data_IF_447782481734
#
_entry.id   IF_447782481734
#
_cell.length_a   1.000
_cell.length_b   1.000
_cell.length_c   1.000
_cell.angle_alpha   90.00
_cell.angle_beta   90.00
_cell.angle_gamma   90.00
#
_symmetry.space_group_name_H-M   'P 1'
#
loop_
_entity.id
_entity.type
_entity.pdbx_description
1 polymer ?
#
# COMPACT_ATOMS: atom_id res chain seq x y z
N UNK A 1 -2.00 10.17 7.05
CA UNK A 1 -0.71 9.88 6.95
C UNK A 1 -0.21 9.29 8.02
N UNK A 2 0.64 8.30 8.47
CA UNK A 2 0.89 7.02 9.64
C UNK A 2 1.96 8.02 10.17
N UNK A 3 2.17 7.69 11.48
CA UNK A 3 3.63 7.79 12.50
C UNK A 3 3.91 6.74 12.91
N UNK A 4 5.54 7.05 13.56
CA UNK A 4 5.97 6.05 14.11
C UNK A 4 5.25 5.20 15.53
N UNK A 5 5.06 6.25 15.79
CA UNK A 5 3.97 6.59 17.16
C UNK A 5 2.53 5.31 16.80
N UNK A 6 2.30 5.49 15.90
CA UNK A 6 0.63 4.64 15.94
C UNK A 6 1.23 3.54 15.19
N UNK A 7 2.21 3.18 14.78
CA UNK A 7 2.74 1.65 14.37
C UNK A 7 3.36 1.24 15.86
N UNK A 8 4.07 1.68 16.85
CA UNK A 8 4.36 1.22 17.95
C UNK A 8 3.03 0.77 18.83
N UNK A 9 2.13 1.64 18.49
CA UNK A 9 0.95 1.24 19.32
C UNK A 9 0.27 0.37 18.92
N UNK A 10 0.10 -0.15 17.54
CA UNK A 10 -0.63 -0.70 16.36
C UNK A 10 0.19 -1.84 16.69
N UNK A 11 1.26 -2.24 16.84
CA UNK A 11 2.06 -3.72 17.18
C UNK A 11 2.66 -3.82 17.82
N UNK A 12 2.84 -2.78 19.04
CA UNK A 12 3.65 -3.48 20.23
C UNK A 12 5.12 -3.56 20.18
N UNK A 13 5.63 -3.14 18.90
CA UNK A 13 7.15 -3.29 18.85
C UNK A 13 7.51 -2.02 18.36
N UNK A 14 8.67 -1.83 18.11
CA UNK A 14 9.71 -0.58 17.42
C UNK A 14 9.52 -0.18 15.59
N UNK A 15 9.53 0.86 15.59
CA UNK A 15 9.03 1.29 14.36
C UNK A 15 10.30 1.11 13.69
N UNK A 16 10.31 0.50 12.46
CA UNK A 16 11.70 -0.24 11.42
C UNK A 16 12.38 1.60 11.07
N UNK A 17 13.41 1.22 10.85
CA UNK A 17 14.24 2.58 11.03
C UNK A 17 14.47 3.08 9.81
N UNK A 18 13.52 2.57 8.72
CA UNK A 18 13.71 3.04 7.58
C UNK A 18 12.24 3.77 7.26
N UNK A 19 11.01 3.44 8.78
CA UNK A 19 9.62 4.43 7.76
C UNK A 19 9.16 4.91 7.35
N UNK A 20 9.60 5.69 6.97
CA UNK A 20 8.89 7.31 6.11
C UNK A 20 9.38 6.58 4.68
N UNK A 21 10.21 5.82 4.10
CA UNK A 21 10.69 5.12 3.15
C UNK A 21 9.40 4.44 2.61
N UNK A 22 9.24 3.41 3.79
CA UNK A 22 8.23 2.06 3.67
C UNK A 22 6.87 2.78 4.39
N UNK A 23 7.05 3.88 4.88
CA UNK A 23 5.29 4.49 4.49
C UNK A 23 4.84 5.25 3.09
N UNK A 24 6.28 5.61 2.63
CA UNK A 24 5.79 6.23 1.31
C UNK A 24 6.08 5.65 -0.34
N UNK A 25 6.84 4.42 0.25
CA UNK A 25 6.23 2.87 -0.98
C UNK A 25 4.76 2.63 -0.82
N UNK A 26 4.96 2.16 0.48
CA UNK A 26 3.02 1.80 0.93
C UNK A 26 2.20 2.10 0.59
N UNK A 27 2.42 3.70 1.11
CA UNK A 27 0.84 4.37 0.51
C UNK A 27 0.94 4.28 -0.89
N UNK A 28 1.80 4.32 -1.90
CA UNK A 28 1.85 4.49 -3.44
C UNK A 28 1.37 2.86 -4.01
N UNK A 29 1.69 2.12 -2.99
CA UNK A 29 1.32 0.39 -3.26
C UNK A 29 -0.18 0.67 -3.63
N UNK A 30 -0.76 1.09 -2.30
CA UNK A 30 -2.18 1.13 -1.88
C UNK A 30 -3.31 1.72 -3.06
N UNK A 31 -2.51 3.36 -2.94
CA UNK A 31 -2.70 3.76 -4.04
C UNK A 31 -3.03 3.35 -5.43
N UNK A 32 -1.91 2.51 -6.24
CA UNK A 32 -2.46 1.82 -7.40
C UNK A 32 -2.81 0.66 -7.29
N UNK A 33 -3.46 0.21 -6.49
CA UNK A 33 -4.64 -0.75 -6.30
C UNK A 33 -5.72 -0.45 -6.00
N UNK A 34 -6.20 0.41 -5.47
CA UNK A 34 -7.31 1.17 -4.87
C UNK A 34 -8.39 1.38 -6.15
N UNK A 35 -9.71 1.28 -5.80
CA UNK A 35 -10.39 1.96 -6.61
C UNK A 35 -11.25 2.96 -6.67
N UNK A 36 -11.25 3.31 -5.39
CA UNK A 36 -11.86 4.38 -5.07
C UNK A 36 -11.29 5.64 -4.14
N UNK A 37 -11.42 7.18 -3.77
CA UNK A 37 -10.54 8.05 -3.32
C UNK A 37 -10.01 7.56 -2.14
N UNK A 38 -9.02 8.34 -1.67
CA UNK A 38 -8.64 7.55 -0.50
C UNK A 38 -9.39 8.37 0.33
N UNK A 39 -9.78 7.88 1.82
CA UNK A 39 -10.85 8.37 3.02
C UNK A 39 -10.02 9.37 3.44
N UNK A 40 -11.07 10.32 3.44
CA UNK A 40 -10.62 11.60 3.97
C UNK A 40 -10.72 11.09 5.85
N UNK A 41 -9.81 12.19 6.98
CA UNK A 41 -10.40 11.96 8.29
C UNK A 41 -10.96 12.02 8.68
N UNK A 42 -12.56 12.95 8.10
CA UNK A 42 -13.87 12.19 8.88
C UNK A 42 -14.71 10.92 7.92
N UNK A 43 -14.05 10.43 8.13
CA UNK A 43 -14.77 8.89 6.70
C UNK A 43 -14.44 8.17 8.27
N UNK A 44 -15.55 7.25 8.64
CA UNK A 44 -15.22 6.15 9.69
C UNK A 44 -14.49 5.04 8.96
N UNK A 45 -13.97 4.89 7.99
CA UNK A 45 -13.05 3.94 7.47
C UNK A 45 -11.66 4.60 7.03
N UNK A 46 -11.13 5.94 7.72
CA UNK A 46 -9.81 7.01 7.88
C UNK A 46 -9.40 5.74 8.76
N UNK A 47 -9.73 5.94 9.91
CA UNK A 47 -8.67 4.60 10.74
C UNK A 47 -8.27 3.61 10.06
N UNK A 48 -9.11 2.14 9.71
CA UNK A 48 -8.78 1.24 9.03
C UNK A 48 -7.84 1.48 8.14
N UNK A 49 -8.42 2.64 6.91
CA UNK A 49 -6.81 2.78 5.97
C UNK A 49 -5.69 3.19 6.73
N UNK A 50 -5.47 3.50 7.90
CA UNK A 50 -4.47 3.50 8.65
C UNK A 50 -3.66 2.32 8.92
N UNK A 51 -4.41 1.74 9.47
CA UNK A 51 -4.51 0.34 9.66
C UNK A 51 -3.52 -0.50 8.59
N UNK A 52 -4.32 -0.56 7.38
CA UNK A 52 -3.85 -1.21 6.51
C UNK A 52 -2.45 -0.41 5.31
N UNK A 53 -2.01 0.84 5.79
CA UNK A 53 -0.74 1.56 5.67
C UNK A 53 -0.06 0.74 6.76
N UNK A 54 -0.23 0.34 8.03
CA UNK A 54 0.60 0.14 9.18
C UNK A 54 0.93 -1.36 8.80
N UNK A 55 -0.38 -2.21 8.65
CA UNK A 55 0.37 -3.69 8.31
C UNK A 55 0.66 -3.66 6.75
N UNK A 56 0.62 -2.81 5.82
CA UNK A 56 1.92 -2.66 4.44
C UNK A 56 3.09 -2.70 4.96
N UNK A 57 3.76 -1.47 5.78
CA UNK A 57 4.82 -1.30 6.08
C UNK A 57 5.66 -2.48 6.97
N UNK A 58 4.74 -3.08 7.91
CA UNK A 58 5.44 -4.11 8.37
C UNK A 58 5.56 -5.45 7.47
N UNK A 59 5.04 -5.26 6.82
CA UNK A 59 4.83 -6.91 5.48
C UNK A 59 6.19 -6.50 4.70
N UNK A 60 6.58 -5.25 4.33
CA UNK A 60 7.23 -4.65 3.84
C UNK A 60 9.17 -4.78 4.72
N UNK A 61 9.12 -4.78 5.84
CA UNK A 61 9.91 -4.78 6.70
C UNK A 61 10.54 -5.93 6.90
N UNK A 62 9.52 -7.12 6.61
CA UNK A 62 9.46 -8.44 6.83
C UNK A 62 10.05 -8.94 5.67
N UNK A 63 9.55 -8.15 4.75
CA UNK A 63 9.80 -9.25 3.58
C UNK A 63 10.49 -7.57 2.44
N UNK A 64 11.63 -7.56 2.74
CA UNK A 64 12.38 -6.75 2.26
C UNK A 64 12.77 -6.57 0.46
N UNK A 65 13.09 -7.59 0.49
CA UNK A 65 13.01 -8.73 -1.11
C UNK A 65 12.04 -7.95 -2.10
N UNK A 66 10.83 -7.64 -2.07
CA UNK A 66 9.58 -7.14 -2.17
C UNK A 66 10.22 -5.87 -2.55
N UNK A 67 10.51 -4.81 -2.09
CA UNK A 67 11.03 -3.91 -2.43
C UNK A 67 12.43 -3.94 -3.14
N UNK A 68 13.14 -4.31 -3.16
CA UNK A 68 14.48 -4.45 -4.07
C UNK A 68 13.92 -4.90 -5.20
N UNK A 69 13.21 -5.51 -5.83
CA UNK A 69 13.18 -6.00 -7.48
C UNK A 69 12.32 -5.04 -7.88
N UNK A 70 12.17 -3.59 -6.87
CA UNK A 70 11.96 -2.65 -8.03
C UNK A 70 13.10 -1.94 -8.14
N UNK A 71 14.50 -1.90 -8.31
CA UNK A 71 15.88 -1.63 -8.36
C UNK A 71 16.34 -2.17 -9.92
N UNK A 72 15.19 -2.66 -10.56
CA UNK A 72 15.81 -2.49 -12.21
C UNK A 72 15.18 -2.12 -12.95
N UNK A 73 14.04 -0.99 -12.83
CA UNK A 73 13.12 -0.37 -13.48
C UNK A 73 13.46 1.30 -12.58
N UNK A 74 13.90 2.04 -13.52
CA UNK A 74 14.01 3.33 -13.21
C UNK A 74 13.06 3.87 -13.55
N UNK A 75 12.31 4.47 -12.55
CA UNK A 75 11.16 5.34 -12.54
C UNK A 75 11.62 6.99 -12.65
N UNK A 76 11.89 7.02 -13.88
CA UNK A 76 11.65 8.71 -14.43
C UNK A 76 10.32 8.56 -14.96
N UNK A 77 9.77 9.64 -14.29
CA UNK A 77 8.43 10.30 -14.49
C UNK A 77 8.90 10.81 -16.43
N UNK A 78 8.54 9.94 -16.93
CA UNK A 78 8.79 10.86 -18.86
C UNK A 78 9.19 10.31 -19.43
N UNK A 79 9.94 9.11 -19.25
CA UNK A 79 10.29 8.21 -19.86
C UNK A 79 9.98 6.86 -20.46
N UNK A 80 8.86 6.60 -21.69
CA UNK A 80 8.51 5.29 -21.93
C UNK A 80 9.71 4.64 -22.71
N UNK A 81 10.71 3.28 -22.27
CA UNK A 81 11.31 2.87 -22.95
C UNK A 81 10.31 1.74 -23.29
N UNK A 82 9.88 1.73 -24.67
CA UNK A 82 9.82 0.00 -24.75
C UNK A 82 11.05 -0.53 -25.16
N UNK A 83 11.10 -1.35 -23.55
CA UNK A 83 11.93 -2.39 -23.82
C UNK A 83 12.43 -3.60 -22.67
N UNK A 84 10.92 -4.42 -22.68
CA UNK A 84 11.20 -5.73 -21.74
C UNK A 84 9.94 -6.42 -22.16
N UNK A 85 10.45 -7.43 -22.35
CA UNK A 85 9.23 -8.62 -22.15
C UNK A 85 8.31 -8.43 -21.81
N UNK A 86 7.16 -9.32 -22.12
CA UNK A 86 5.73 -8.95 -21.92
C UNK A 86 5.80 -10.26 -20.94
N UNK A 87 5.46 -9.77 -19.50
CA UNK A 87 5.11 -10.34 -18.21
C UNK A 87 3.79 -9.33 -17.63
N UNK A 88 2.65 -9.78 -18.21
CA UNK A 88 1.45 -8.55 -17.48
C UNK A 88 1.87 -7.98 -15.89
N UNK A 89 2.47 -6.51 -15.78
CA UNK A 89 2.94 -6.15 -14.64
C UNK A 89 1.52 -5.81 -13.83
N UNK A 90 0.44 -6.32 -13.78
CA UNK A 90 -0.84 -6.07 -13.45
C UNK A 90 -0.75 -7.43 -12.23
N UNK A 91 -0.08 -8.58 -12.70
CA UNK A 91 0.02 -10.10 -11.82
C UNK A 91 0.92 -9.48 -10.31
N UNK A 92 2.21 -8.68 -11.02
CA UNK A 92 3.14 -8.71 -9.62
C UNK A 92 2.40 -7.83 -8.18
N UNK A 93 2.04 -6.46 -9.03
CA UNK A 93 1.21 -5.60 -8.42
C UNK A 93 0.19 -6.33 -6.91
N UNK A 94 -0.37 -7.43 -6.99
CA UNK A 94 -0.90 -7.93 -5.85
C UNK A 94 -0.31 -9.04 -5.13
N UNK A 95 0.75 -9.30 -5.71
CA UNK A 95 1.78 -10.07 -4.49
C UNK A 95 2.62 -9.30 -3.92
N UNK A 96 2.64 -7.75 -4.17
CA UNK A 96 3.22 -6.49 -3.09
C UNK A 96 2.52 -6.45 -2.05
N UNK A 97 1.09 -6.83 -2.10
CA UNK A 97 0.00 -6.08 -1.13
C UNK A 97 0.67 -7.21 0.34
N UNK A 98 0.26 -6.66 1.28
CA UNK A 98 -0.01 -7.40 2.66
C UNK A 98 -1.57 -8.32 2.29
N UNK A 99 -1.56 -9.59 3.02
CA UNK A 99 -2.84 -10.26 2.87
C UNK A 99 -3.81 -9.55 4.04
N UNK A 100 -3.21 -8.78 4.73
CA UNK A 100 -3.64 -8.29 5.88
C UNK A 100 -4.06 -6.67 5.87
N UNK A 101 -3.47 -6.00 4.57
CA UNK A 101 -4.11 -4.82 4.05
C UNK A 101 -4.76 -4.94 3.01
N UNK A 102 -5.09 -6.25 2.33
CA UNK A 102 -5.80 -6.49 1.12
C UNK A 102 -7.16 -6.62 1.49
N UNK A 103 -7.02 -7.64 2.92
CA UNK A 103 -8.60 -7.82 3.74
C UNK A 103 -8.79 -6.53 4.18
N UNK A 104 -8.75 -5.44 4.79
CA UNK A 104 -8.76 -4.20 5.30
C UNK A 104 -9.48 -3.25 4.54
N UNK A 105 -8.86 -2.88 3.35
CA UNK A 105 -8.72 -2.33 1.89
C UNK A 105 -10.22 -2.62 1.19
N UNK A 106 -10.32 -4.19 0.99
CA UNK A 106 -11.67 -5.01 0.98
C UNK A 106 -12.89 -4.78 1.63
N UNK A 107 -12.59 -4.53 3.31
CA UNK A 107 -13.47 -4.47 4.09
C UNK A 107 -13.75 -3.49 3.64
N UNK A 108 -13.12 -2.45 4.06
CA UNK A 108 -13.59 -0.95 3.84
C UNK A 108 -14.35 -0.46 1.88
N UNK A 109 -14.24 -1.51 1.33
CA UNK A 109 -14.82 -1.44 0.15
C UNK A 109 -14.34 -0.68 -0.66
N UNK A 110 -12.68 -0.49 -0.66
CA UNK A 110 -11.99 0.19 -1.30
C UNK A 110 -11.10 -0.06 -2.36
N UNK A 111 -11.23 -1.45 -2.67
CA UNK A 111 -10.98 -2.30 -3.92
C UNK A 111 -11.75 -2.74 -4.76
N UNK A 112 -13.43 -3.09 -4.26
CA UNK A 112 -14.56 -3.48 -5.10
C UNK A 112 -14.82 -2.89 -5.86
N UNK A 113 -15.02 -2.78 -7.12
CA UNK A 113 -15.20 -1.55 -8.20
C UNK A 113 -17.03 -1.36 -8.78
N UNK A 114 -17.71 -2.56 -8.23
CA UNK A 114 -19.00 -2.46 -8.66
C UNK A 114 -19.94 -3.25 -7.17
N UNK A 115 -20.48 -2.21 -6.33
CA UNK A 115 -21.62 -3.17 -5.87
C UNK A 115 -22.19 -2.14 -4.37
N UNK A 116 -22.54 -0.93 -4.09
CA UNK A 116 -22.81 -0.79 -2.70
C UNK A 116 -21.90 0.21 -2.07
N UNK A 117 -22.54 1.32 -1.96
CA UNK A 117 -22.50 1.96 -0.45
C UNK A 117 -20.47 1.63 0.10
N UNK A 118 -20.39 3.26 -0.17
CA UNK A 118 -20.34 4.33 1.08
C UNK A 118 -18.98 5.08 0.59
N UNK A 119 -19.61 6.55 1.15
CA UNK A 119 -18.63 7.65 1.11
C UNK A 119 -18.20 8.16 0.00
N UNK A 120 -18.71 8.77 -0.84
CA UNK A 120 -19.05 10.14 -1.39
C UNK A 120 -19.08 10.82 -0.59
#
# INVERSE_FOLDING_TARGET
MVTKEEYEEYFGQSAPSNFSRLEFISLNTIKSIITRPVPKESCPFYEDFKKAILEQINYYDLNSDLITSSSSGSYTLGSYSEGGSSEIETSKSISRLSPVAYEILLNCGLLQSQIGGCCL
#
